data_IF_866276941185
#
_entry.id   IF_866276941185
#
_cell.length_a   1.000
_cell.length_b   1.000
_cell.length_c   1.000
_cell.angle_alpha   90.00
_cell.angle_beta   90.00
_cell.angle_gamma   90.00
#
_symmetry.space_group_name_H-M   'P 1'
#
loop_
_entity.id
_entity.type
_entity.pdbx_description
1 polymer ?
#
# COMPACT_ATOMS: atom_id res chain seq x y z
N UNK A 1 -26.93 11.33 -3.31
CA UNK A 1 -26.94 10.48 -2.39
C UNK A 1 -27.92 9.32 -2.16
N UNK A 2 -29.33 9.15 -2.30
CA UNK A 2 -29.96 8.52 -2.41
C UNK A 2 -30.35 7.96 -2.87
N UNK A 3 -29.76 7.85 -4.58
CA UNK A 3 -29.88 6.56 -5.80
C UNK A 3 -28.65 5.55 -5.29
N UNK A 4 -27.78 6.29 -4.85
CA UNK A 4 -26.32 5.67 -4.94
C UNK A 4 -26.35 4.34 -3.19
N UNK A 5 -27.21 5.07 -2.31
CA UNK A 5 -27.27 4.11 -1.68
C UNK A 5 -28.42 3.07 -1.53
N UNK A 6 -29.57 3.29 -2.39
CA UNK A 6 -30.32 2.55 -2.95
C UNK A 6 -30.10 1.42 -3.92
N UNK A 7 -29.25 1.46 -4.45
CA UNK A 7 -28.20 0.69 -5.27
C UNK A 7 -27.25 -0.31 -4.36
N UNK A 8 -26.77 0.08 -3.34
CA UNK A 8 -26.20 -0.64 -2.25
C UNK A 8 -26.89 -1.41 -1.99
N UNK A 9 -28.16 -1.01 -1.10
CA UNK A 9 -28.92 -1.76 -0.69
C UNK A 9 -30.13 -2.92 -1.59
N UNK A 10 -30.51 -2.30 -2.79
CA UNK A 10 -30.41 -3.59 -4.04
C UNK A 10 -29.80 -4.50 -3.59
N UNK A 11 -28.24 -4.26 -4.11
CA UNK A 11 -26.86 -4.73 -4.43
C UNK A 11 -26.93 -6.27 -3.09
N UNK A 12 -27.17 -5.79 -1.66
CA UNK A 12 -27.00 -6.64 -0.46
C UNK A 12 -28.52 -7.80 -0.24
N UNK A 13 -29.47 -6.88 -0.70
CA UNK A 13 -30.85 -7.81 -0.89
C UNK A 13 -30.97 -8.47 -1.74
N UNK A 14 -30.07 -8.73 -3.20
CA UNK A 14 -30.37 -9.77 -4.35
C UNK A 14 -28.88 -10.58 -3.62
N UNK A 15 -28.19 -10.49 -2.80
CA UNK A 15 -27.47 -11.56 -2.63
C UNK A 15 -27.12 -12.51 -1.36
N UNK A 16 -28.78 -11.66 -0.23
CA UNK A 16 -29.31 -12.08 1.17
C UNK A 16 -28.18 -11.59 1.76
N UNK A 17 -27.52 -10.61 1.74
CA UNK A 17 -26.50 -10.37 3.13
C UNK A 17 -26.74 -10.65 4.07
N UNK A 18 -26.60 -11.08 5.44
CA UNK A 18 -27.34 -11.07 6.36
C UNK A 18 -25.94 -10.00 7.52
N UNK A 19 -25.00 -9.99 7.18
CA UNK A 19 -23.84 -9.61 7.63
C UNK A 19 -23.29 -8.29 6.68
N UNK A 20 -22.92 -7.23 7.79
CA UNK A 20 -21.37 -6.15 7.13
C UNK A 20 -20.81 -5.86 7.43
N UNK A 21 -19.33 -6.28 7.39
CA UNK A 21 -18.13 -5.73 7.33
C UNK A 21 -17.71 -4.51 7.18
N UNK A 22 -18.12 -3.35 8.50
CA UNK A 22 -17.81 -1.90 8.17
C UNK A 22 -16.13 -2.18 8.11
N UNK A 23 -15.83 -1.26 6.79
CA UNK A 23 -14.61 -0.69 6.85
C UNK A 23 -13.75 0.46 6.95
N UNK A 24 -12.91 0.74 7.67
CA UNK A 24 -12.01 1.85 6.93
C UNK A 24 -10.59 1.50 6.94
N UNK A 25 -9.41 2.05 6.50
CA UNK A 25 -7.85 1.97 6.72
C UNK A 25 -7.58 3.09 7.89
N UNK A 26 -6.66 2.43 8.78
CA UNK A 26 -6.24 3.78 9.56
C UNK A 26 -4.66 3.60 9.13
N UNK A 27 -3.81 4.71 9.53
CA UNK A 27 -2.86 4.91 9.48
C UNK A 27 -1.64 3.96 8.75
N UNK A 28 -1.92 3.32 9.40
CA UNK A 28 -1.11 1.98 9.49
C UNK A 28 -1.38 0.28 8.53
N UNK A 29 -2.45 1.14 7.59
CA UNK A 29 -2.99 0.34 7.23
C UNK A 29 -3.45 -1.23 7.23
N UNK A 30 -3.89 -1.46 8.52
CA UNK A 30 -4.98 -2.13 9.31
C UNK A 30 -6.30 -1.67 8.79
N UNK A 31 -6.95 -2.88 8.83
CA UNK A 31 -8.47 -2.45 8.47
C UNK A 31 -9.16 -2.23 9.77
N UNK A 32 -9.78 -1.56 9.94
CA UNK A 32 -10.63 -1.07 11.26
C UNK A 32 -12.25 -1.33 11.07
N UNK A 33 -13.11 -1.18 12.32
CA UNK A 33 -14.59 -1.23 11.63
C UNK A 33 -15.15 -2.28 12.87
N UNK A 34 -16.47 -2.38 12.22
CA UNK A 34 -17.88 -2.90 12.96
C UNK A 34 -17.99 -4.21 12.01
N UNK A 35 -18.54 -5.02 12.60
CA UNK A 35 -19.21 -5.90 11.73
C UNK A 35 -20.94 -6.36 12.25
N UNK A 36 -21.91 -5.44 11.38
CA UNK A 36 -22.79 -5.23 11.71
C UNK A 36 -24.09 -6.07 11.08
N UNK A 37 -25.26 -6.58 11.83
CA UNK A 37 -26.43 -7.15 11.28
C UNK A 37 -26.77 -6.21 10.02
N UNK A 38 -27.44 -6.68 8.71
CA UNK A 38 -27.42 -5.43 7.14
C UNK A 38 -28.93 -5.02 7.32
N UNK A 39 -29.70 -5.04 8.49
CA UNK A 39 -30.66 -4.40 8.76
C UNK A 39 -29.97 -3.34 9.37
N UNK A 40 -29.02 -3.69 10.48
CA UNK A 40 -28.82 -1.98 11.42
C UNK A 40 -27.92 -1.29 10.92
N UNK A 41 -27.02 -2.09 9.55
CA UNK A 41 -26.10 -1.21 8.74
C UNK A 41 -27.04 0.00 7.70
N UNK A 42 -27.88 -0.74 7.36
CA UNK A 42 -29.19 0.00 6.48
C UNK A 42 -29.85 1.25 7.34
N UNK A 43 -29.99 1.27 8.17
CA UNK A 43 -30.68 2.06 9.20
C UNK A 43 -29.94 3.26 9.27
N UNK A 44 -28.83 2.77 10.14
CA UNK A 44 -27.99 4.02 10.95
C UNK A 44 -26.86 4.27 9.24
N UNK A 45 -27.13 3.94 8.34
CA UNK A 45 -26.50 3.92 6.86
C UNK A 45 -25.37 4.11 6.79
N UNK A 46 -24.59 3.46 7.61
CA UNK A 46 -22.80 3.60 8.06
C UNK A 46 -22.50 3.14 9.46
N UNK A 47 -21.62 3.29 9.62
CA UNK A 47 -20.95 3.15 11.43
C UNK A 47 -20.23 4.39 11.87
N UNK A 48 -20.00 4.52 13.16
CA UNK A 48 -19.26 5.57 13.79
C UNK A 48 -18.19 5.09 14.38
N UNK A 49 -17.10 5.46 14.28
CA UNK A 49 -15.97 5.29 15.22
C UNK A 49 -15.53 6.27 15.56
N UNK A 50 -15.22 6.20 17.23
CA UNK A 50 -13.96 7.16 17.53
C UNK A 50 -13.07 7.88 16.44
N UNK A 51 -12.36 9.03 16.45
CA UNK A 51 -11.72 9.84 15.39
C UNK A 51 -10.43 8.66 15.94
N UNK A 52 -10.06 8.50 17.16
CA UNK A 52 -8.68 8.04 17.26
C UNK A 52 -8.25 6.40 17.11
N UNK A 53 -9.37 6.00 16.58
CA UNK A 53 -8.55 4.38 16.14
C UNK A 53 -7.96 5.00 14.90
N UNK A 54 -7.99 6.24 14.31
CA UNK A 54 -6.99 6.39 13.05
C UNK A 54 -5.22 6.40 13.43
N UNK A 55 -5.48 6.84 14.56
CA UNK A 55 -4.02 7.07 15.65
C UNK A 55 -3.74 5.97 16.12
N UNK A 56 -4.04 4.64 16.15
CA UNK A 56 -3.61 3.11 17.00
C UNK A 56 -2.42 2.86 16.09
N UNK A 57 -1.32 2.78 17.09
CA UNK A 57 0.09 1.98 16.72
C UNK A 57 -0.40 0.36 16.15
N UNK A 58 0.59 -0.73 15.27
CA UNK A 58 0.36 -1.79 14.57
C UNK A 58 0.11 -2.50 15.92
N UNK A 59 0.78 -2.07 17.28
CA UNK A 59 0.76 -2.82 18.77
C UNK A 59 -0.65 -2.33 19.31
N UNK A 60 -1.64 -1.79 18.61
CA UNK A 60 -2.54 -1.37 19.27
C UNK A 60 -2.77 0.19 20.03
N UNK A 61 -1.26 0.57 20.53
CA UNK A 61 -1.09 1.54 21.59
C UNK A 61 -1.49 3.04 20.58
N UNK A 62 -1.27 4.03 21.88
CA UNK A 62 -1.33 5.24 21.23
C UNK A 62 -0.12 6.33 21.25
N UNK A 63 -0.52 7.41 20.63
CA UNK A 63 0.20 8.40 20.37
C UNK A 63 0.56 9.15 21.83
N UNK A 64 1.81 10.16 21.99
CA UNK A 64 1.62 11.05 23.52
C UNK A 64 0.89 11.81 23.81
N UNK A 65 0.40 11.98 24.95
CA UNK A 65 -1.29 12.77 25.51
C UNK A 65 -1.09 14.14 25.10
N UNK A 66 0.25 14.84 24.88
CA UNK A 66 0.30 16.27 24.47
C UNK A 66 0.17 15.97 23.04
N UNK A 67 0.90 15.47 21.94
CA UNK A 67 0.28 15.38 20.72
C UNK A 67 -1.16 14.52 20.31
N UNK A 68 -1.62 13.64 20.97
CA UNK A 68 -2.63 13.27 20.45
C UNK A 68 -4.03 13.98 20.82
N UNK A 69 -4.03 14.92 22.45
CA UNK A 69 -4.78 16.44 22.70
C UNK A 69 -4.42 17.43 21.57
N UNK A 70 -3.59 17.69 21.31
CA UNK A 70 -3.74 18.82 20.03
C UNK A 70 -3.83 18.25 18.82
N UNK A 71 -4.31 16.65 18.34
CA UNK A 71 -4.86 16.60 17.19
C UNK A 71 -6.00 15.80 17.30
N UNK A 72 -6.71 15.31 18.17
CA UNK A 72 -8.16 15.34 18.97
C UNK A 72 -8.73 16.03 19.84
N UNK A 73 -10.51 15.88 19.84
CA UNK A 73 -10.88 16.57 20.82
C UNK A 73 -11.04 15.83 21.81
N UNK A 74 -11.00 16.03 23.40
CA UNK A 74 -10.46 15.25 24.37
C UNK A 74 -11.64 14.15 24.49
N UNK A 75 -12.64 14.54 24.00
CA UNK A 75 -13.85 13.85 24.68
C UNK A 75 -13.89 12.74 23.24
N UNK A 76 -13.04 11.98 22.82
CA UNK A 76 -12.94 11.19 21.53
C UNK A 76 -14.41 11.07 20.77
N UNK A 77 -14.30 12.54 19.97
CA UNK A 77 -16.07 12.25 19.23
C UNK A 77 -15.60 11.27 18.14
N UNK A 78 -16.92 10.70 17.86
CA UNK A 78 -17.28 9.88 17.08
C UNK A 78 -17.22 10.63 15.50
N UNK A 79 -16.00 9.69 14.54
CA UNK A 79 -16.43 10.64 13.04
C UNK A 79 -17.91 9.24 12.46
N UNK A 80 -17.96 10.04 11.26
CA UNK A 80 -19.17 9.46 10.68
C UNK A 80 -18.54 8.67 9.38
N UNK A 81 -18.38 7.43 9.72
CA UNK A 81 -18.35 6.76 8.51
C UNK A 81 -19.33 6.23 7.62
N UNK A 82 -19.30 6.78 6.15
CA UNK A 82 -20.22 6.44 5.15
C UNK A 82 -19.79 5.42 4.55
N UNK A 83 -21.09 4.63 3.77
CA UNK A 83 -20.67 3.83 2.95
C UNK A 83 -19.98 4.24 1.75
N UNK A 84 -19.04 3.85 1.09
CA UNK A 84 -18.90 3.77 -0.56
C UNK A 84 -19.90 2.67 -1.60
N UNK A 85 -20.93 3.38 -1.92
CA UNK A 85 -21.28 2.03 -2.76
C UNK A 85 -20.21 1.15 -4.13
N UNK A 86 -19.19 2.08 -4.09
CA UNK A 86 -18.39 1.61 -5.76
C UNK A 86 -17.55 0.42 -4.64
N UNK A 87 -17.76 0.41 -3.57
CA UNK A 87 -16.14 -0.21 -3.00
C UNK A 87 -17.38 -1.44 -1.43
N UNK A 88 -17.76 -2.10 -2.12
CA UNK A 88 -18.78 -3.35 -1.60
C UNK A 88 -17.99 -4.49 -2.28
N UNK A 89 -17.57 -5.48 -1.15
CA UNK A 89 -16.88 -6.45 -1.84
C UNK A 89 -17.61 -8.18 -0.77
N UNK A 90 -17.94 -8.72 -1.54
CA UNK A 90 -18.31 -10.51 -0.81
C UNK A 90 -17.44 -10.37 0.50
N UNK A 91 -17.37 -11.41 1.04
CA UNK A 91 -16.44 -12.05 1.84
C UNK A 91 -16.60 -13.75 2.25
N UNK A 92 -16.06 -14.27 0.74
CA UNK A 92 -16.41 -15.62 0.49
C UNK A 92 -15.83 -16.71 1.06
N UNK A 93 -15.23 -16.21 2.51
CA UNK A 93 -14.20 -17.09 3.81
C UNK A 93 -15.52 -17.30 4.65
N UNK A 94 -16.43 -16.23 5.05
CA UNK A 94 -17.44 -16.02 5.67
C UNK A 94 -18.19 -17.14 5.92
N UNK A 95 -19.47 -18.09 7.25
CA UNK A 95 -19.83 -18.69 7.09
C UNK A 95 -21.37 -18.09 6.52
N UNK A 96 -21.54 -16.99 7.16
CA UNK A 96 -23.20 -16.61 6.41
C UNK A 96 -22.62 -15.19 5.22
N UNK A 97 -23.79 -15.42 4.70
CA UNK A 97 -23.67 -14.31 3.41
C UNK A 97 -23.42 -12.87 4.20
N UNK A 98 -22.06 -12.74 3.85
CA UNK A 98 -21.49 -11.42 4.40
C UNK A 98 -20.97 -10.26 3.36
N UNK A 99 -20.53 -9.11 3.54
CA UNK A 99 -20.49 -8.18 2.57
C UNK A 99 -19.44 -7.53 3.51
N UNK A 100 -18.02 -6.78 2.81
CA UNK A 100 -17.35 -6.09 3.69
C UNK A 100 -17.55 -4.57 2.64
N UNK A 101 -17.64 -3.73 3.22
CA UNK A 101 -18.25 -2.21 2.67
C UNK A 101 -17.10 -1.36 3.38
N UNK A 102 -16.21 -0.47 2.22
CA UNK A 102 -15.17 0.70 2.74
C UNK A 102 -16.25 1.97 2.86
N UNK A 103 -15.88 2.27 4.16
CA UNK A 103 -16.18 3.44 4.44
C UNK A 103 -15.14 5.16 3.98
N UNK A 104 -15.76 6.11 3.25
CA UNK A 104 -15.55 7.24 3.53
C UNK A 104 -15.70 8.00 5.04
N UNK A 105 -14.77 8.68 5.61
CA UNK A 105 -14.91 9.40 6.94
C UNK A 105 -15.12 10.59 6.97
N UNK A 106 -16.21 11.33 7.61
CA UNK A 106 -16.18 12.98 8.28
C UNK A 106 -16.78 12.93 9.27
N UNK A 107 -16.27 14.47 9.78
CA UNK A 107 -16.63 15.17 10.89
C UNK A 107 -18.42 15.16 11.19
N UNK A 108 -18.31 16.02 12.25
CA UNK A 108 -20.06 16.47 12.54
C UNK A 108 -20.94 16.76 11.55
N UNK A 109 -20.02 18.31 10.96
CA UNK A 109 -20.49 19.42 9.87
C UNK A 109 -20.02 18.89 8.16
N UNK A 110 -19.80 17.57 8.31
CA UNK A 110 -19.42 16.49 6.91
C UNK A 110 -18.22 17.34 6.44
N UNK A 111 -17.20 17.71 6.96
CA UNK A 111 -16.01 17.88 5.91
C UNK A 111 -14.90 16.25 6.55
N UNK A 112 -14.40 15.67 5.14
CA UNK A 112 -13.48 15.14 5.07
C UNK A 112 -12.47 15.12 6.76
N UNK A 113 -12.42 13.81 7.56
CA UNK A 113 -11.34 13.39 8.23
C UNK A 113 -10.19 13.75 7.72
N UNK A 114 -9.36 14.31 8.18
CA UNK A 114 -8.09 14.46 7.82
C UNK A 114 -7.10 13.54 7.91
N UNK A 115 -7.18 13.07 8.91
CA UNK A 115 -6.50 11.63 9.40
C UNK A 115 -6.70 10.36 8.27
N UNK A 116 -7.84 10.56 7.79
CA UNK A 116 -8.12 9.51 7.04
C UNK A 116 -7.47 9.26 6.02
N UNK A 117 -6.59 7.79 5.92
CA UNK A 117 -6.00 7.41 4.61
C UNK A 117 -6.47 7.72 2.94
N UNK A 118 -7.75 7.10 3.15
CA UNK A 118 -8.57 7.06 1.93
C UNK A 118 -9.11 8.50 1.62
N UNK A 119 -9.65 9.33 2.66
CA UNK A 119 -9.64 10.83 2.18
C UNK A 119 -8.18 11.37 2.02
N UNK A 120 -6.87 11.48 2.14
CA UNK A 120 -5.56 11.73 2.07
C UNK A 120 -5.64 11.10 0.27
N UNK A 121 -6.03 9.90 -0.41
CA UNK A 121 -6.09 9.74 -1.73
C UNK A 121 -7.06 10.49 -2.36
N UNK A 122 -8.20 10.56 -1.96
CA UNK A 122 -9.45 11.22 -2.59
C UNK A 122 -8.77 13.13 -2.80
N UNK A 123 -8.15 13.30 -1.63
CA UNK A 123 -7.60 14.46 -2.24
C UNK A 123 -6.61 15.24 -3.14
N UNK A 124 -5.91 13.94 -3.13
CA UNK A 124 -4.66 14.22 -4.38
C UNK A 124 -5.17 13.63 -5.38
N UNK A 125 -6.27 13.16 -5.51
CA UNK A 125 -7.14 13.00 -7.01
C UNK A 125 -8.13 13.64 -7.28
N UNK A 126 -8.37 14.31 -6.54
CA UNK A 126 -8.68 15.89 -6.87
C UNK A 126 -7.62 17.03 -7.14
N UNK A 127 -6.49 16.98 -6.98
CA UNK A 127 -6.22 17.91 -7.90
C UNK A 127 -5.59 17.54 -9.44
N UNK A 128 -5.98 16.16 -9.54
CA UNK A 128 -5.08 16.02 -11.14
C UNK A 128 -6.69 16.13 -11.18
N UNK A 129 -7.99 15.95 -10.62
CA UNK A 129 -9.24 16.16 -11.46
C UNK A 129 -9.54 17.63 -11.69
N UNK A 130 -8.92 18.50 -10.87
CA UNK A 130 -9.46 19.91 -10.99
C UNK A 130 -8.48 20.39 -12.23
N UNK A 131 -7.28 19.39 -12.62
CA UNK A 131 -6.91 20.01 -13.87
C UNK A 131 -7.31 18.97 -15.18
N UNK A 132 -8.05 18.40 -15.29
CA UNK A 132 -8.83 17.44 -16.48
C UNK A 132 -7.89 16.33 -16.24
N UNK A 133 -7.14 15.87 -15.11
CA UNK A 133 -6.22 14.61 -15.69
C UNK A 133 -6.62 13.62 -14.65
N UNK A 134 -6.60 12.60 -15.07
CA UNK A 134 -7.00 11.69 -14.47
C UNK A 134 -5.67 10.07 -14.52
N UNK A 135 -5.11 9.72 -13.45
CA UNK A 135 -3.77 8.83 -12.92
C UNK A 135 -4.92 7.95 -13.14
N UNK A 136 -3.98 7.07 -13.64
CA UNK A 136 -4.02 5.19 -13.88
C UNK A 136 -2.53 4.94 -13.07
N UNK A 137 -3.01 3.83 -12.29
CA UNK A 137 -2.09 3.46 -11.54
C UNK A 137 -2.06 1.36 -11.92
N UNK A 138 -0.96 0.75 -12.14
CA UNK A 138 -1.39 -0.57 -11.59
C UNK A 138 -0.39 -1.27 -10.72
N UNK A 139 -0.88 -1.83 -9.23
CA UNK A 139 0.20 -2.38 -8.72
C UNK A 139 0.60 -3.63 -8.77
N UNK A 140 2.12 -3.80 -8.64
CA UNK A 140 2.11 -5.28 -8.61
C UNK A 140 2.86 -5.54 -6.75
N UNK A 141 1.85 -6.88 -6.45
CA UNK A 141 1.98 -7.00 -5.03
C UNK A 141 2.97 -8.51 -4.46
N UNK A 142 4.08 -8.21 -4.14
CA UNK A 142 4.67 -9.40 -3.74
C UNK A 142 4.32 -9.72 -2.12
N UNK A 143 4.59 -11.08 -2.08
CA UNK A 143 4.31 -11.33 -0.41
C UNK A 143 4.62 -12.52 -0.47
N UNK A 144 4.98 -13.27 0.97
CA UNK A 144 5.91 -14.56 1.10
C UNK A 144 4.67 -15.56 1.70
N UNK A 145 4.64 -16.50 1.37
CA UNK A 145 4.18 -18.03 2.09
C UNK A 145 5.24 -18.48 2.98
N UNK A 146 4.31 -18.90 4.51
CA UNK A 146 5.28 -19.21 5.40
C UNK A 146 4.46 -20.54 6.11
N UNK A 147 4.66 -21.46 6.89
CA UNK A 147 4.36 -22.05 7.65
C UNK A 147 3.89 -20.91 8.88
N UNK A 148 2.56 -21.62 9.47
CA UNK A 148 2.28 -20.83 10.28
C UNK A 148 3.17 -20.99 11.39
N UNK A 149 3.46 -19.69 12.28
CA UNK A 149 4.38 -19.35 13.20
C UNK A 149 3.43 -19.30 14.25
N UNK A 150 4.05 -20.34 15.51
CA UNK A 150 3.60 -20.32 16.81
C UNK A 150 4.33 -19.40 18.14
N UNK A 151 5.51 -19.64 17.57
CA UNK A 151 6.56 -18.81 18.37
C UNK A 151 7.55 -17.12 17.39
N UNK A 152 6.60 -16.25 17.99
CA UNK A 152 7.37 -15.13 16.77
C UNK A 152 8.91 -14.59 17.00
N UNK A 153 9.63 -15.68 18.58
CA UNK A 153 11.40 -15.35 18.44
C UNK A 153 11.71 -16.44 17.05
N UNK A 154 10.77 -17.35 16.69
CA UNK A 154 11.74 -18.63 15.67
C UNK A 154 11.36 -17.48 14.28
N UNK A 155 12.20 -17.55 13.45
CA UNK A 155 12.97 -17.18 11.87
C UNK A 155 11.27 -18.24 11.38
N UNK A 156 10.68 -17.03 10.13
CA UNK A 156 9.77 -17.63 9.31
C UNK A 156 10.69 -19.10 8.24
N UNK A 157 9.62 -19.84 8.48
CA UNK A 157 9.83 -21.04 7.30
C UNK A 157 8.95 -21.06 6.04
N UNK A 158 9.29 -21.19 5.13
CA UNK A 158 8.62 -21.69 3.88
C UNK A 158 7.93 -22.55 3.87
N UNK A 159 6.21 -23.15 3.72
CA UNK A 159 5.71 -24.12 3.77
C UNK A 159 5.98 -25.28 2.87
N UNK A 160 5.38 -26.29 3.32
CA UNK A 160 5.38 -27.93 2.57
C UNK A 160 4.24 -27.21 1.54
N UNK A 161 4.96 -27.91 0.07
CA UNK A 161 4.39 -27.46 -1.47
C UNK A 161 2.94 -29.30 -1.36
N UNK A 162 2.44 -28.80 -2.17
CA UNK A 162 1.58 -30.46 -2.56
C UNK A 162 2.52 -31.70 -2.55
N UNK A 163 3.92 -31.42 -3.26
CA UNK A 163 4.77 -32.68 -3.21
C UNK A 163 5.30 -33.32 -1.68
N UNK A 164 4.65 -31.87 -0.85
CA UNK A 164 5.31 -32.90 1.06
C UNK A 164 6.44 -32.70 1.36
N UNK A 165 7.15 -31.43 0.01
CA UNK A 165 8.57 -30.95 0.30
C UNK A 165 8.06 -29.31 0.47
N UNK A 166 9.44 -29.11 1.50
CA UNK A 166 10.06 -27.42 1.90
C UNK A 166 10.44 -26.92 0.73
N UNK A 167 10.29 -25.89 -0.15
CA UNK A 167 11.11 -25.29 -1.14
C UNK A 167 12.18 -25.01 -0.41
N UNK A 168 13.58 -24.76 -0.79
CA UNK A 168 14.73 -24.50 -0.03
C UNK A 168 15.93 -23.93 -1.05
N UNK A 169 15.37 -23.67 -2.33
CA UNK A 169 16.59 -22.78 -3.15
C UNK A 169 15.12 -21.83 -3.76
N UNK A 170 16.25 -20.88 -4.37
CA UNK A 170 15.17 -19.34 -5.20
C UNK A 170 14.80 -19.99 -6.68
N UNK A 171 13.69 -19.88 -7.15
CA UNK A 171 12.78 -20.10 -7.97
C UNK A 171 12.44 -19.55 -9.06
N UNK A 172 13.07 -18.30 -9.35
CA UNK A 172 12.46 -17.27 -9.67
C UNK A 172 11.64 -17.99 -11.13
N UNK A 173 10.10 -17.23 -11.12
CA UNK A 173 9.66 -17.64 -12.75
C UNK A 173 9.16 -19.42 -12.72
N UNK A 174 9.42 -20.15 -11.94
CA UNK A 174 9.04 -21.31 -12.40
C UNK A 174 8.09 -21.74 -12.02
N UNK A 175 7.46 -22.25 -13.20
CA UNK A 175 5.89 -22.79 -13.01
C UNK A 175 5.72 -23.87 -12.20
N UNK A 176 6.70 -24.38 -12.07
CA UNK A 176 5.76 -26.17 -11.39
C UNK A 176 6.43 -25.34 -9.05
N UNK A 177 7.17 -24.72 -9.01
CA UNK A 177 7.31 -24.17 -7.92
C UNK A 177 5.84 -22.93 -7.36
N UNK A 178 5.18 -22.13 -8.24
CA UNK A 178 4.01 -21.72 -8.20
C UNK A 178 2.75 -22.97 -7.92
N UNK A 179 2.89 -23.77 -8.64
CA UNK A 179 2.11 -24.92 -8.86
C UNK A 179 2.15 -26.21 -7.36
N UNK A 180 3.14 -25.78 -6.62
CA UNK A 180 3.43 -26.63 -5.09
C UNK A 180 2.21 -25.96 -4.17
N UNK A 181 1.45 -24.85 -4.59
CA UNK A 181 0.67 -24.19 -3.76
C UNK A 181 -0.42 -24.08 -4.72
N UNK A 182 -0.80 -24.57 -6.00
CA UNK A 182 -2.42 -24.48 -6.21
C UNK A 182 -3.36 -24.46 -5.88
N UNK A 183 -4.01 -25.22 -5.04
CA UNK A 183 -5.18 -25.65 -4.36
C UNK A 183 -5.09 -24.00 -3.51
N UNK A 184 -4.18 -23.52 -3.47
CA UNK A 184 -4.34 -22.28 -2.33
C UNK A 184 -4.37 -21.05 -3.23
N UNK A 185 -3.67 -21.51 -4.55
CA UNK A 185 -3.97 -20.08 -5.29
C UNK A 185 -5.39 -20.25 -5.92
N UNK A 186 -5.44 -21.46 -6.69
CA UNK A 186 -7.12 -21.77 -7.09
C UNK A 186 -8.31 -20.28 -6.01
N UNK A 187 -8.42 -21.10 -4.51
CA UNK A 187 -9.40 -20.77 -3.66
C UNK A 187 -9.10 -19.11 -3.73
N UNK A 188 -7.93 -18.43 -3.85
CA UNK A 188 -7.84 -16.93 -3.84
C UNK A 188 -8.36 -16.60 -5.28
N UNK A 189 -8.20 -16.96 -6.29
CA UNK A 189 -8.52 -16.70 -7.70
C UNK A 189 -10.23 -16.66 -7.80
N UNK A 190 -10.95 -18.01 -6.69
CA UNK A 190 -11.87 -18.11 -7.37
C UNK A 190 -12.59 -16.53 -6.45
N UNK A 191 -12.30 -16.75 -5.16
CA UNK A 191 -12.51 -15.75 -3.76
C UNK A 191 -12.49 -14.23 -4.44
N UNK A 192 -11.13 -14.04 -5.19
CA UNK A 192 -10.95 -12.61 -5.77
C UNK A 192 -11.94 -12.34 -6.89
N UNK A 193 -12.23 -13.48 -7.88
CA UNK A 193 -13.47 -13.05 -9.04
C UNK A 193 -14.60 -13.06 -8.46
N UNK A 194 -14.94 -13.82 -7.25
CA UNK A 194 -16.52 -13.61 -6.59
C UNK A 194 -16.29 -11.92 -5.78
N UNK A 195 -15.17 -11.55 -5.82
CA UNK A 195 -15.20 -9.88 -4.99
C UNK A 195 -14.89 -9.01 -6.04
N UNK A 196 -14.81 -9.65 -7.31
CA UNK A 196 -14.83 -8.58 -8.65
C UNK A 196 -13.41 -7.63 -8.84
N UNK A 197 -12.50 -7.91 -8.05
CA UNK A 197 -10.93 -8.22 -8.02
C UNK A 197 -10.19 -8.04 -9.21
N UNK A 198 -9.71 -7.04 -9.56
CA UNK A 198 -8.78 -7.32 -11.36
C UNK A 198 -7.43 -7.87 -10.91
N UNK A 199 -7.69 -9.63 -10.96
CA UNK A 199 -5.82 -9.23 -10.99
C UNK A 199 -5.76 -9.63 -12.65
N UNK A 200 -4.60 -10.22 -12.77
CA UNK A 200 -3.59 -10.13 -13.71
C UNK A 200 -2.99 -11.27 -14.22
N UNK A 201 -1.94 -11.24 -13.52
CA UNK A 201 -0.80 -12.60 -13.17
C UNK A 201 0.09 -12.72 -12.17
N UNK A 202 0.04 -14.42 -11.78
CA UNK A 202 0.92 -14.64 -10.58
C UNK A 202 1.73 -15.22 -10.76
N UNK A 203 3.01 -15.01 -10.50
CA UNK A 203 4.60 -15.15 -10.57
C UNK A 203 5.24 -15.63 -9.31
N UNK A 204 5.70 -16.94 -9.28
CA UNK A 204 6.85 -17.32 -8.51
C UNK A 204 8.03 -15.84 -8.46
N UNK A 205 8.49 -15.53 -7.38
CA UNK A 205 9.27 -14.36 -6.98
C UNK A 205 10.65 -15.30 -6.92
N UNK A 206 11.87 -14.01 -6.33
CA UNK A 206 12.93 -14.47 -6.35
C UNK A 206 13.51 -15.09 -5.31
N UNK A 207 12.56 -14.79 -4.18
CA UNK A 207 12.74 -15.66 -2.91
C UNK A 207 12.19 -17.12 -2.48
N UNK A 208 12.37 -17.52 -1.32
CA UNK A 208 11.68 -19.06 -1.39
C UNK A 208 10.26 -18.70 -0.95
N UNK A 209 9.51 -19.52 -1.47
CA UNK A 209 7.96 -19.48 -1.13
C UNK A 209 7.17 -17.83 -1.51
N UNK A 210 8.11 -17.17 -2.48
CA UNK A 210 7.75 -15.71 -2.57
C UNK A 210 7.06 -15.80 -3.53
N UNK A 211 5.87 -14.96 -3.73
CA UNK A 211 4.66 -15.20 -4.77
C UNK A 211 4.63 -13.36 -5.19
N UNK A 212 4.38 -12.76 -6.35
CA UNK A 212 3.39 -11.55 -6.57
C UNK A 212 2.50 -12.00 -7.22
N UNK A 213 1.43 -10.87 -7.02
CA UNK A 213 0.07 -10.65 -7.97
C UNK A 213 0.34 -9.53 -8.84
N UNK A 214 -0.21 -9.23 -9.55
CA UNK A 214 -0.07 -8.20 -10.61
C UNK A 214 -1.44 -7.45 -10.73
N UNK A 215 -2.00 -6.36 -10.30
CA UNK A 215 -3.21 -6.39 -11.06
C UNK A 215 -3.38 -5.56 -12.21
N UNK A 216 -4.55 -5.52 -12.62
CA UNK A 216 -4.57 -4.66 -14.37
C UNK A 216 -5.07 -2.84 -13.73
N UNK A 217 -4.44 -2.34 -14.50
CA UNK A 217 -4.15 -0.92 -14.58
C UNK A 217 -5.73 -0.42 -14.36
N UNK A 218 -5.67 0.56 -13.69
CA UNK A 218 -7.53 1.24 -13.60
C UNK A 218 -7.08 2.76 -12.40
N UNK A 219 -8.31 2.52 -12.28
CA UNK A 219 -8.48 4.11 -11.00
C UNK A 219 -7.89 4.22 -9.85
N UNK A 220 -7.27 4.91 -9.59
CA UNK A 220 -5.94 4.80 -8.26
C UNK A 220 -6.91 4.43 -6.72
N UNK A 221 -8.03 5.20 -6.88
CA UNK A 221 -8.93 4.93 -5.66
C UNK A 221 -9.34 3.53 -5.56
N UNK A 222 -10.12 3.08 -6.62
CA UNK A 222 -10.51 1.53 -6.72
C UNK A 222 -9.61 0.69 -6.62
N UNK A 223 -8.58 0.80 -7.19
CA UNK A 223 -7.69 -0.10 -7.13
C UNK A 223 -6.67 -0.29 -5.42
N UNK A 224 -6.52 0.68 -4.59
CA UNK A 224 -6.37 1.39 -3.41
C UNK A 224 -6.94 0.27 -2.47
N UNK A 225 -8.85 0.05 -2.87
CA UNK A 225 -9.76 -0.33 -2.03
C UNK A 225 -9.61 -2.13 -2.45
N UNK A 226 -9.14 -2.62 -3.85
CA UNK A 226 -8.92 -3.45 -3.81
C UNK A 226 -7.37 -4.42 -3.51
N UNK A 227 -6.52 -3.43 -3.37
CA UNK A 227 -5.35 -4.17 -2.48
C UNK A 227 -5.51 -4.44 -1.34
N UNK A 228 -6.96 -3.32 -0.37
CA UNK A 228 -6.69 -3.26 1.11
C UNK A 228 -7.59 -4.83 1.09
N UNK A 229 -8.60 -4.80 0.03
CA UNK A 229 -9.62 -6.47 0.01
C UNK A 229 -8.68 -7.65 0.12
N UNK A 230 -7.48 -7.67 -1.07
CA UNK A 230 -7.26 -8.51 -1.58
C UNK A 230 -5.84 -8.96 -0.55
N UNK A 231 -5.14 -7.92 0.42
CA UNK A 231 -4.76 -8.70 1.31
C UNK A 231 -5.11 -9.18 2.58
N UNK A 232 -6.37 -8.85 2.82
CA UNK A 232 -7.25 -9.75 3.97
C UNK A 232 -7.38 -11.21 3.07
N UNK A 233 -7.91 -11.41 1.84
CA UNK A 233 -8.66 -12.50 0.74
C UNK A 233 -7.21 -13.29 0.87
N UNK A 234 -5.96 -13.17 0.49
CA UNK A 234 -4.94 -13.51 0.45
C UNK A 234 -4.48 -14.29 1.99
N UNK A 235 -4.46 -13.99 2.55
CA UNK A 235 -4.63 -14.41 4.83
C UNK A 235 -5.60 -15.41 4.71
N UNK A 236 -6.56 -15.06 4.66
CA UNK A 236 -7.94 -16.26 4.72
C UNK A 236 -7.55 -17.40 3.65
N UNK A 237 -7.69 -17.27 2.15
CA UNK A 237 -7.40 -18.37 1.60
C UNK A 237 -5.94 -19.15 2.22
N UNK A 238 -4.50 -18.03 2.80
CA UNK A 238 -3.41 -19.40 3.22
C UNK A 238 -4.66 -19.64 4.48
N UNK A 239 -4.75 -19.38 5.74
CA UNK A 239 -5.36 -19.79 6.48
C UNK A 239 -6.25 -21.10 6.41
N UNK A 240 -6.92 -21.11 4.96
CA UNK A 240 -7.57 -22.42 4.68
C UNK A 240 -6.66 -23.55 4.24
N UNK A 241 -5.62 -23.49 4.17
CA UNK A 241 -4.80 -24.02 3.41
C UNK A 241 -3.62 -24.52 4.28
N UNK A 242 -4.04 -24.33 5.70
CA UNK A 242 -2.70 -24.06 7.21
C UNK A 242 -1.35 -23.72 7.02
N UNK A 243 -1.20 -22.36 5.85
CA UNK A 243 -0.66 -21.99 5.44
C UNK A 243 -0.01 -20.24 6.06
N UNK A 244 0.23 -19.16 6.18
CA UNK A 244 -0.16 -18.20 5.99
C UNK A 244 0.81 -17.18 5.32
N UNK A 245 0.11 -16.27 4.91
CA UNK A 245 0.51 -15.02 3.87
C UNK A 245 1.33 -13.71 4.65
N UNK A 246 2.24 -13.48 4.44
CA UNK A 246 2.75 -12.13 4.95
C UNK A 246 3.45 -11.52 4.16
N UNK A 247 2.67 -10.02 4.14
CA UNK A 247 3.09 -9.06 3.28
C UNK A 247 4.35 -8.04 3.90
N UNK A 248 4.80 -8.60 5.16
CA UNK A 248 6.27 -8.19 5.61
C UNK A 248 7.42 -7.42 4.52
N UNK A 249 7.43 -6.07 4.90
CA UNK A 249 8.97 -6.06 3.67
C UNK A 249 9.69 -6.85 3.88
N UNK A 250 10.34 -6.98 4.55
CA UNK A 250 11.92 -8.20 4.71
C UNK A 250 11.39 -9.06 5.64
N UNK A 251 10.69 -10.40 5.47
CA UNK A 251 10.15 -11.25 6.49
C UNK A 251 11.43 -12.35 6.53
N UNK A 252 12.21 -12.34 5.77
CA UNK A 252 13.45 -13.44 5.78
C UNK A 252 14.80 -13.21 5.90
N UNK A 253 15.97 -13.61 7.05
CA UNK A 253 16.99 -12.98 6.37
C UNK A 253 17.94 -13.60 5.57
N UNK A 254 18.53 -13.11 4.41
CA UNK A 254 19.09 -13.50 3.18
C UNK A 254 18.21 -14.02 1.55
N UNK A 255 16.76 -13.64 2.04
CA UNK A 255 16.27 -13.74 0.87
C UNK A 255 15.55 -12.08 0.14
N UNK A 256 15.01 -12.12 -0.44
CA UNK A 256 14.39 -10.79 -1.31
C UNK A 256 13.45 -10.19 -0.41
N UNK A 257 13.36 -8.90 -0.14
CA UNK A 257 12.07 -8.15 -0.07
C UNK A 257 10.65 -8.46 -0.69
N UNK A 258 9.57 -7.75 0.00
CA UNK A 258 8.89 -8.02 -0.67
C UNK A 258 7.98 -6.28 -1.13
N UNK A 259 7.74 -6.28 -1.88
CA UNK A 259 7.38 -4.94 -2.59
C UNK A 259 5.84 -4.58 -2.95
N UNK A 260 5.74 -3.45 -3.31
CA UNK A 260 3.94 -3.48 -3.56
C UNK A 260 4.88 -2.37 -5.11
N UNK A 261 5.28 -2.31 -6.11
CA UNK A 261 5.21 -1.43 -7.03
C UNK A 261 4.38 -0.91 -7.96
N UNK A 262 4.84 0.51 -8.15
CA UNK A 262 3.24 1.64 -8.32
C UNK A 262 3.55 1.77 -10.00
N UNK A 263 3.58 1.66 -11.12
CA UNK A 263 3.13 1.68 -12.06
C UNK A 263 2.22 2.86 -12.09
N UNK A 264 2.47 4.45 -12.57
CA UNK A 264 1.60 4.82 -12.74
C UNK A 264 1.74 5.65 -13.96
N UNK A 265 0.51 6.32 -14.81
CA UNK A 265 0.81 6.99 -16.13
C UNK A 265 -0.76 8.27 -15.67
N UNK A 266 -1.11 9.05 -16.12
CA UNK A 266 -1.79 10.30 -16.62
C UNK A 266 -2.40 9.96 -17.59
N UNK A 267 -3.58 10.52 -18.13
CA UNK A 267 -4.76 10.71 -19.32
C UNK A 267 -5.06 11.70 -18.96
N UNK A 268 -5.74 12.61 -19.81
CA UNK A 268 -6.27 13.73 -20.06
C UNK A 268 -7.64 13.27 -20.17
N UNK A 269 -8.23 13.82 -19.13
CA UNK A 269 -10.00 13.77 -19.14
C UNK A 269 -10.25 13.56 -20.62
N UNK A 270 -10.17 15.05 -21.47
CA UNK A 270 -10.72 15.27 -22.39
C UNK A 270 -10.87 14.55 -23.57
N UNK A 271 -9.56 14.20 -23.53
CA UNK A 271 -8.96 13.51 -24.91
C UNK A 271 -8.76 11.76 -24.68
N UNK A 272 -8.83 11.27 -23.43
CA UNK A 272 -8.26 9.73 -23.45
C UNK A 272 -7.06 9.69 -23.97
N UNK A 273 -6.25 10.92 -24.26
CA UNK A 273 -4.52 10.70 -24.56
C UNK A 273 -3.83 10.22 -23.29
N UNK A 274 -2.71 9.56 -23.19
CA UNK A 274 -1.41 9.81 -22.25
C UNK A 274 -1.16 10.83 -22.48
N UNK A 275 -0.79 11.81 -21.16
CA UNK A 275 -0.29 13.22 -21.10
C UNK A 275 1.36 13.11 -21.57
N UNK A 276 2.13 11.41 -20.63
CA UNK A 276 3.40 10.98 -21.06
C UNK A 276 4.16 11.04 -21.78
N UNK A 277 3.02 10.90 -23.31
CA UNK A 277 3.74 10.85 -24.50
C UNK A 277 3.15 12.25 -25.39
N UNK A 278 4.42 12.54 -26.03
CA UNK A 278 4.19 13.52 -27.67
C UNK A 278 3.46 13.15 -28.38
N UNK A 279 3.42 13.43 -29.56
CA UNK A 279 2.04 13.17 -30.75
C UNK A 279 2.84 12.42 -31.57
N UNK A 280 4.17 12.52 -31.81
CA UNK A 280 5.36 11.62 -32.18
C UNK A 280 5.70 10.51 -31.53
N UNK A 281 4.83 10.28 -30.17
CA UNK A 281 5.32 9.29 -29.83
C UNK A 281 7.07 9.37 -28.39
N UNK A 282 7.09 10.58 -28.48
CA UNK A 282 8.69 10.81 -27.60
C UNK A 282 7.98 10.65 -26.19
N UNK A 283 8.80 11.08 -25.28
CA UNK A 283 8.48 11.38 -23.72
C UNK A 283 7.78 12.63 -23.99
N UNK A 284 7.31 12.87 -23.14
CA UNK A 284 6.59 14.64 -23.11
C UNK A 284 7.27 15.42 -21.99
N UNK A 285 7.14 16.24 -22.14
CA UNK A 285 7.90 17.08 -20.85
C UNK A 285 7.28 17.15 -19.73
N UNK A 286 6.02 17.19 -19.63
CA UNK A 286 5.41 16.74 -18.41
C UNK A 286 5.39 15.42 -17.78
N UNK A 287 6.38 14.11 -18.58
CA UNK A 287 6.15 13.08 -18.08
C UNK A 287 7.66 13.64 -17.49
N UNK A 288 8.69 13.74 -18.01
CA UNK A 288 9.98 14.19 -17.36
C UNK A 288 9.93 15.10 -16.24
N UNK A 289 9.10 15.99 -16.24
CA UNK A 289 8.61 17.18 -15.13
C UNK A 289 8.41 15.91 -13.68
N UNK A 290 7.40 14.74 -14.00
CA UNK A 290 6.91 13.79 -13.31
C UNK A 290 7.87 13.17 -12.64
N UNK A 291 9.18 12.76 -13.40
CA UNK A 291 9.59 12.08 -12.84
C UNK A 291 11.00 13.11 -11.82
N UNK A 292 11.24 14.15 -12.16
CA UNK A 292 12.09 15.27 -11.29
C UNK A 292 11.15 15.29 -10.09
N UNK A 293 9.71 15.44 -10.24
CA UNK A 293 9.01 15.48 -9.14
C UNK A 293 9.28 14.31 -8.29
N UNK A 294 8.69 13.30 -8.58
CA UNK A 294 9.11 11.75 -7.96
C UNK A 294 10.66 11.79 -7.52
N UNK A 295 11.96 12.01 -8.13
CA UNK A 295 13.11 12.40 -7.94
C UNK A 295 13.52 12.75 -6.50
N UNK A 296 12.85 14.35 -6.35
CA UNK A 296 12.96 15.02 -5.28
C UNK A 296 12.28 14.78 -4.16
N UNK A 297 10.91 14.51 -4.09
CA UNK A 297 9.95 14.53 -2.94
C UNK A 297 9.89 12.93 -2.02
N UNK A 298 10.23 11.65 -2.90
CA UNK A 298 10.06 10.76 -3.16
C UNK A 298 10.91 10.37 -1.28
N UNK A 299 12.41 11.14 -1.42
CA UNK A 299 12.81 10.55 -0.02
C UNK A 299 12.58 11.31 1.48
N UNK A 300 11.48 12.70 0.72
CA UNK A 300 10.86 13.40 1.71
C UNK A 300 9.51 12.79 2.17
N UNK A 301 8.79 11.75 1.35
CA UNK A 301 7.32 10.76 1.83
C UNK A 301 8.01 9.59 1.78
N UNK A 302 9.11 9.07 1.86
CA UNK A 302 9.52 8.00 2.27
C UNK A 302 8.94 7.24 3.35
N UNK A 303 8.50 7.48 4.22
CA UNK A 303 7.64 7.09 5.55
C UNK A 303 6.54 6.17 5.38
N UNK A 304 5.75 6.99 3.67
CA UNK A 304 4.67 6.44 3.37
C UNK A 304 4.65 5.31 2.48
N UNK A 305 5.83 4.80 1.94
CA UNK A 305 6.54 3.88 1.04
C UNK A 305 7.75 2.73 2.17
N UNK A 306 7.80 3.26 3.06
CA UNK A 306 8.91 2.35 3.81
C UNK A 306 7.81 2.46 5.21
N UNK A 307 6.87 2.03 5.96
CA UNK A 307 6.58 2.90 7.12
C UNK A 307 6.85 1.69 8.15
N UNK A 308 7.78 1.29 7.93
CA UNK A 308 8.28 0.35 9.67
C UNK A 308 9.76 0.04 9.80
N UNK A 309 10.40 -0.12 10.75
CA UNK A 309 11.27 0.00 10.61
C UNK A 309 12.15 -1.58 10.10
N UNK A 310 11.40 -2.37 9.74
CA UNK A 310 11.50 -3.41 9.01
C UNK A 310 11.60 -3.04 7.24
N UNK A 311 11.06 -2.31 7.02
CA UNK A 311 10.67 -1.69 5.94
C UNK A 311 12.25 -1.39 5.26
N UNK A 312 12.70 -0.62 5.89
CA UNK A 312 14.13 -0.19 5.91
C UNK A 312 15.35 -1.31 5.51
N UNK A 313 15.03 -2.76 6.10
CA UNK A 313 15.76 -3.50 5.80
C UNK A 313 15.64 -4.57 4.25
N UNK A 314 14.96 -3.47 3.36
CA UNK A 314 14.25 -4.04 1.97
C UNK A 314 15.52 -3.33 1.32
N UNK A 315 15.51 -1.99 1.85
CA UNK A 315 17.05 -1.21 0.76
C UNK A 315 18.07 -1.30 0.82
N UNK A 316 18.98 -2.69 0.27
CA UNK A 316 20.32 -3.17 0.06
C UNK A 316 20.62 -3.45 -0.97
N UNK A 317 21.96 -3.17 -1.45
CA UNK A 317 22.33 -3.13 -2.70
C UNK A 317 22.32 -4.67 -3.01
N UNK A 318 22.19 -5.09 -4.33
CA UNK A 318 22.52 -6.32 -5.22
C UNK A 318 20.94 -7.27 -4.44
N UNK A 319 19.73 -6.79 -3.59
CA UNK A 319 18.77 -7.68 -3.45
C UNK A 319 17.52 -7.44 -4.39
N UNK A 320 17.71 -6.95 -5.05
CA UNK A 320 16.45 -6.47 -6.27
C UNK A 320 15.71 -5.37 -5.97
N UNK A 321 15.93 -4.48 -4.95
CA UNK A 321 15.17 -3.27 -4.01
C UNK A 321 16.62 -2.03 -4.37
N UNK A 322 14.92 -1.18 -4.65
CA UNK A 322 16.01 -0.14 -5.15
C UNK A 322 16.98 0.95 -3.97
N UNK A 323 17.74 1.21 -4.00
CA UNK A 323 18.88 2.27 -3.00
C UNK A 323 18.71 3.73 -3.57
N UNK A 324 17.85 4.31 -4.44
CA UNK A 324 18.08 5.58 -4.73
C UNK A 324 16.54 5.94 -5.22
N UNK A 325 16.48 6.85 -5.18
CA UNK A 325 15.38 7.61 -6.42
C UNK A 325 15.80 8.08 -7.82
N UNK A 326 16.80 7.46 -8.38
CA UNK A 326 17.08 8.02 -9.73
C UNK A 326 16.72 6.97 -10.45
N UNK A 327 16.26 7.26 -11.86
CA UNK A 327 15.58 6.52 -13.07
C UNK A 327 16.31 5.73 -14.32
N UNK A 328 15.71 4.95 -14.95
CA UNK A 328 16.53 4.69 -15.97
C UNK A 328 15.17 3.70 -16.99
N UNK A 329 15.59 4.27 -18.40
CA UNK A 329 14.46 2.63 -19.19
C UNK A 329 15.10 1.80 -19.25
N UNK A 330 13.89 0.63 -18.91
CA UNK A 330 14.46 -0.63 -18.66
C UNK A 330 15.14 -1.34 -17.47
N UNK A 331 15.50 -0.44 -16.71
CA UNK A 331 16.47 -0.57 -15.58
C UNK A 331 15.75 -0.77 -14.24
N UNK A 332 16.02 -2.27 -13.81
CA UNK A 332 15.99 -2.90 -12.69
C UNK A 332 16.51 -2.53 -11.78
N UNK A 333 17.81 -1.55 -11.62
CA UNK A 333 18.54 -1.20 -10.56
C UNK A 333 18.44 -0.06 -9.78
N UNK A 334 17.68 0.58 -10.27
CA UNK A 334 16.99 1.97 -10.36
C UNK A 334 15.38 2.15 -9.32
N UNK A 335 14.91 3.26 -8.64
CA UNK A 335 13.90 3.24 -8.05
C UNK A 335 13.03 3.58 -8.64
N UNK A 336 13.20 3.94 -9.75
CA UNK A 336 12.14 4.59 -10.88
C UNK A 336 12.44 4.12 -12.30
N UNK A 337 11.88 3.17 -12.68
CA UNK A 337 11.84 2.49 -13.85
C UNK A 337 11.01 2.58 -14.86
N UNK A 338 11.54 3.08 -16.33
CA UNK A 338 10.97 3.52 -17.65
C UNK A 338 10.20 2.09 -18.25
N UNK A 339 9.88 1.77 -18.05
CA UNK A 339 9.54 -0.11 -18.77
C UNK A 339 8.90 0.67 -20.58
N UNK A 340 9.99 -0.17 -21.50
CA UNK A 340 9.54 0.09 -22.48
C UNK A 340 7.88 -0.07 -23.15
N UNK A 341 7.27 0.63 -23.98
CA UNK A 341 6.17 0.69 -23.96
C UNK A 341 5.72 1.90 -25.05
N UNK A 342 4.34 1.36 -26.20
CA UNK A 342 4.32 2.33 -27.07
C UNK A 342 3.91 3.52 -26.27
N UNK A 343 3.20 4.61 -26.92
CA UNK A 343 2.64 5.81 -26.13
C UNK A 343 1.52 6.39 -25.45
N UNK A 344 0.74 5.29 -25.98
CA UNK A 344 -0.32 5.11 -24.83
C UNK A 344 -0.48 3.96 -23.62
N UNK A 345 0.51 3.80 -23.17
CA UNK A 345 1.10 2.64 -22.31
C UNK A 345 2.03 3.18 -21.45
N UNK A 346 3.30 4.63 -22.24
CA UNK A 346 3.55 4.94 -21.45
C UNK A 346 3.81 5.16 -19.99
N UNK A 347 4.39 4.62 -19.12
CA UNK A 347 4.52 5.14 -17.70
C UNK A 347 5.53 4.81 -16.93
N UNK A 348 5.67 5.16 -15.44
CA UNK A 348 7.11 4.81 -14.72
C UNK A 348 6.72 4.13 -13.52
N UNK A 349 7.58 2.95 -12.93
CA UNK A 349 7.38 2.09 -12.35
C UNK A 349 8.17 2.80 -10.87
N UNK A 350 7.41 2.89 -9.87
CA UNK A 350 8.04 3.62 -8.59
C UNK A 350 7.85 2.06 -7.48
N UNK A 351 9.05 1.56 -7.85
CA UNK A 351 9.92 0.55 -6.97
C UNK A 351 9.92 0.61 -5.76
N UNK A 352 9.62 2.11 -4.69
CA UNK A 352 9.80 2.26 -3.38
C UNK A 352 8.95 1.77 -2.12
N UNK A 353 7.91 1.61 -2.50
CA UNK A 353 6.71 0.93 -1.75
C UNK A 353 6.64 -0.83 -1.74
N UNK A 354 6.79 -0.81 -0.10
CA UNK A 354 6.78 -2.05 0.51
C UNK A 354 5.63 -2.38 0.30
N UNK A 355 5.55 -3.87 0.67
CA UNK A 355 4.25 -5.07 -0.06
C UNK A 355 3.53 -3.93 1.49
N UNK A 356 4.38 -4.12 3.06
CA UNK A 356 3.76 -3.46 4.23
C UNK A 356 3.27 -2.02 4.04
N UNK A 357 3.47 -1.30 2.84
CA UNK A 357 3.15 -0.11 2.77
C UNK A 357 1.58 -0.20 3.12
N UNK A 358 0.74 1.25 3.62
CA UNK A 358 -0.91 1.56 3.37
C UNK A 358 -1.44 2.21 1.70
N UNK A 359 -1.85 0.92 1.04
CA UNK A 359 -1.83 1.06 0.03
C UNK A 359 -2.75 2.59 -0.52
N UNK A 360 -3.64 3.44 0.00
CA UNK A 360 -4.19 4.49 0.15
C UNK A 360 -2.72 5.88 0.10
N UNK A 361 -1.74 5.81 0.97
CA UNK A 361 -0.84 6.40 1.42
C UNK A 361 0.53 6.08 0.07
N UNK A 362 0.47 5.03 0.21
CA UNK A 362 1.94 4.78 -0.70
C UNK A 362 1.58 5.28 -1.96
N UNK A 363 0.24 5.25 -3.06
CA UNK A 363 -0.51 5.40 -3.84
C UNK A 363 -0.63 7.21 -4.19
N UNK A 364 -1.07 7.53 -2.89
CA UNK A 364 -1.41 9.18 -2.84
C UNK A 364 0.27 9.81 -2.97
N UNK A 365 0.84 9.29 -2.65
CA UNK A 365 2.26 9.99 -2.09
C UNK A 365 3.03 9.81 -3.04
N UNK A 366 2.87 8.37 -4.20
CA UNK A 366 3.67 8.40 -5.60
C UNK A 366 3.36 9.36 -6.27
N UNK A 367 1.85 9.35 -6.37
CA UNK A 367 0.39 10.54 -7.14
C UNK A 367 1.15 12.16 -7.08
N UNK A 368 1.26 12.47 -5.79
CA UNK A 368 1.35 13.63 -5.59
C UNK A 368 2.95 14.24 -5.62
N UNK A 369 3.69 13.02 -5.54
CA UNK A 369 5.19 13.03 -5.72
C UNK A 369 5.45 13.84 -6.97
N UNK A 370 4.95 12.86 -7.95
CA UNK A 370 4.51 13.21 -9.46
C UNK A 370 3.63 14.50 -10.25
N UNK A 371 2.50 14.94 -9.42
CA UNK A 371 2.04 16.28 -10.04
C UNK A 371 2.52 17.09 -9.32
N UNK A 372 3.19 17.46 -8.49
CA UNK A 372 4.26 18.53 -7.94
C UNK A 372 5.03 18.85 -8.91
N UNK A 373 5.70 17.87 -9.38
CA UNK A 373 6.66 17.89 -10.72
C UNK A 373 6.15 18.67 -11.83
N UNK A 374 5.15 18.09 -12.52
CA UNK A 374 4.65 18.43 -13.34
C UNK A 374 4.21 19.97 -13.09
N UNK A 375 3.91 20.46 -12.16
CA UNK A 375 3.47 21.97 -11.42
C UNK A 375 4.11 22.95 -11.51
N UNK A 376 5.13 22.36 -10.94
CA UNK A 376 6.38 22.94 -10.63
C UNK A 376 7.30 23.03 -11.73
N UNK A 377 7.39 21.98 -12.82
CA UNK A 377 7.62 22.33 -14.01
C UNK A 377 9.61 21.64 -13.14
N UNK A 378 9.73 20.64 -12.43
CA UNK A 378 10.51 20.11 -11.97
C UNK A 378 11.56 19.35 -12.96
N UNK A 379 12.79 19.68 -13.55
CA UNK A 379 13.01 18.54 -14.61
C UNK A 379 14.13 17.46 -13.45
N UNK A 380 13.42 16.10 -14.69
CA UNK A 380 14.38 14.96 -14.26
C UNK A 380 15.86 15.33 -14.23
N UNK A 381 16.41 14.20 -13.87
CA UNK A 381 17.79 13.93 -13.86
C UNK A 381 18.22 13.33 -15.30
N UNK A 382 19.62 13.32 -15.65
CA UNK A 382 19.86 12.15 -16.67
C UNK A 382 19.91 10.78 -16.40
N UNK A 383 18.69 9.90 -17.51
CA UNK A 383 18.58 8.69 -16.96
C UNK A 383 19.75 7.42 -16.85
N UNK A 384 19.81 6.57 -15.86
CA UNK A 384 20.82 5.86 -15.76
C UNK A 384 20.89 5.39 -16.44
N UNK A 385 22.25 4.98 -17.32
CA UNK A 385 22.74 3.77 -18.27
C UNK A 385 23.81 2.88 -17.46
N UNK A 386 24.02 1.76 -17.11
CA UNK A 386 24.12 0.55 -16.49
C UNK A 386 23.63 0.30 -15.16
N UNK A 387 24.78 -0.29 -13.97
CA UNK A 387 23.82 -0.60 -13.08
C UNK A 387 23.79 1.13 -11.65
N UNK A 388 22.28 0.95 -11.08
CA UNK A 388 22.11 2.37 -10.78
C UNK A 388 22.57 2.04 -9.22
N UNK A 389 22.82 1.18 -8.67
CA UNK A 389 23.32 0.38 -7.05
C UNK A 389 24.57 1.40 -6.72
N UNK A 390 25.39 1.70 -8.06
CA UNK A 390 26.39 2.35 -7.64
C UNK A 390 26.61 3.78 -7.52
N UNK A 391 25.30 4.65 -8.00
CA UNK A 391 24.73 6.44 -7.71
C UNK A 391 24.87 6.23 -6.50
N UNK A 392 25.04 7.70 -5.79
CA UNK A 392 24.91 7.98 -4.77
C UNK A 392 24.99 9.51 -4.52
N UNK A 393 23.69 10.34 -5.84
CA UNK A 393 23.28 11.07 -5.85
C UNK A 393 21.83 11.70 -4.80
N UNK A 394 21.39 10.60 -5.06
CA UNK A 394 20.00 10.38 -5.54
C UNK A 394 19.63 9.32 -3.91
N UNK A 395 20.46 9.08 -2.89
CA UNK A 395 20.17 8.26 -1.91
C UNK A 395 18.65 8.49 -1.14
N UNK A 396 18.26 7.62 -0.79
CA UNK A 396 17.01 7.34 0.02
C UNK A 396 17.68 7.75 1.67
N UNK A 397 16.98 8.30 2.85
CA UNK A 397 17.38 8.02 4.08
C UNK A 397 17.68 6.43 4.28
N UNK A 398 18.21 6.61 4.98
CA UNK A 398 19.02 5.15 5.43
C UNK A 398 18.51 4.48 7.18
N UNK A 399 17.36 5.20 7.65
CA UNK A 399 16.93 5.26 8.84
C UNK A 399 15.12 5.36 8.92
N UNK A 400 14.14 4.94 9.78
CA UNK A 400 12.91 5.64 10.12
C UNK A 400 12.87 6.94 10.38
N UNK A 401 14.39 7.05 11.23
CA UNK A 401 13.70 8.53 11.84
C UNK A 401 14.68 9.56 10.98
N UNK A 402 15.75 9.10 9.98
CA UNK A 402 15.70 10.18 9.28
C UNK A 402 14.76 10.38 7.98
N UNK A 403 14.09 9.17 7.85
CA UNK A 403 13.00 9.80 6.61
C UNK A 403 11.69 10.82 7.41
N UNK A 404 11.04 10.15 8.95
CA UNK A 404 10.32 11.13 9.22
C UNK A 404 10.36 12.47 9.62
N UNK A 405 12.05 12.97 9.78
CA UNK A 405 12.03 13.81 10.42
C UNK A 405 12.22 14.69 8.78
N UNK A 406 12.86 14.19 7.84
CA UNK A 406 12.39 14.84 6.66
C UNK A 406 10.74 14.97 6.11
N UNK A 407 10.14 13.99 6.34
CA UNK A 407 8.46 14.23 5.95
C UNK A 407 8.14 15.06 7.11
N UNK A 408 8.38 15.64 8.18
CA UNK A 408 7.69 16.54 9.01
C UNK A 408 8.83 18.00 8.81
N UNK A 409 9.36 18.05 8.32
CA UNK A 409 9.85 19.30 8.03
C UNK A 409 9.44 19.73 6.38
N UNK A 410 8.84 19.23 5.23
CA UNK A 410 8.72 18.99 4.35
C UNK A 410 7.41 19.83 4.19
N UNK A 411 7.73 21.03 3.57
CA UNK A 411 7.26 22.38 3.40
C UNK A 411 5.88 21.37 2.29
N UNK A 412 6.27 21.48 1.24
CA UNK A 412 5.42 20.64 0.02
C UNK A 412 4.52 19.46 0.50
N UNK A 413 4.63 18.25 1.20
CA UNK A 413 4.02 17.23 2.06
C UNK A 413 3.03 18.23 2.87
N UNK A 414 3.60 19.07 3.78
CA UNK A 414 2.37 19.87 4.77
C UNK A 414 1.08 21.25 3.87
N UNK A 415 1.82 21.37 2.66
CA UNK A 415 1.43 21.90 1.81
C UNK A 415 -0.05 21.68 1.62
N UNK A 416 0.20 20.53 1.23
CA UNK A 416 -0.70 19.58 0.29
C UNK A 416 -1.01 18.28 0.74
N UNK A 417 -0.94 17.83 1.79
CA UNK A 417 -1.36 16.48 2.97
C UNK A 417 -2.19 17.30 3.63
N UNK A 418 -1.71 18.22 4.41
CA UNK A 418 -1.89 18.94 5.48
C UNK A 418 -1.45 18.59 7.05
N UNK A 419 -1.51 19.74 7.70
CA UNK A 419 -0.18 19.45 9.36
C UNK A 419 -0.77 18.38 9.71
N UNK A 420 -2.26 18.33 10.38
CA UNK A 420 -2.86 17.52 11.07
C UNK A 420 -2.44 16.10 10.08
N UNK A 421 -2.30 15.56 9.27
CA UNK A 421 -2.21 14.22 8.96
C UNK A 421 -0.48 13.93 8.97
N UNK A 422 0.44 15.19 8.56
CA UNK A 422 2.22 14.61 8.72
C UNK A 422 2.20 14.81 10.66
N UNK A 423 1.29 15.56 10.98
CA UNK A 423 1.93 15.69 12.46
C UNK A 423 1.30 14.05 13.26
N UNK A 424 0.25 13.70 13.21
CA UNK A 424 -0.47 12.62 13.62
C UNK A 424 0.37 11.25 12.27
N UNK A 425 0.39 10.72 11.50
CA UNK A 425 1.38 9.99 11.13
C UNK A 425 2.54 10.01 11.74
N UNK A 426 3.54 11.20 11.46
CA UNK A 426 4.65 10.70 11.98
C UNK A 426 4.50 10.70 13.43
N UNK A 427 4.09 10.72 14.74
CA UNK A 427 3.76 10.67 15.84
C UNK A 427 3.27 9.36 16.15
N UNK A 428 2.42 8.83 14.98
CA UNK A 428 2.45 7.08 15.15
C UNK A 428 3.24 6.45 14.73
N UNK A 429 4.21 6.61 13.78
CA UNK A 429 5.56 6.05 13.64
C UNK A 429 6.51 5.89 14.78
N UNK A 430 6.63 7.54 15.01
CA UNK A 430 7.84 7.33 16.24
C UNK A 430 7.29 6.39 17.66
N UNK A 431 6.13 6.41 17.69
CA UNK A 431 5.91 5.85 18.73
C UNK A 431 5.43 4.30 18.65
N UNK A 432 5.66 4.04 17.22
CA UNK A 432 5.81 2.27 16.71
C UNK A 432 7.80 2.10 17.14
N UNK A 433 8.28 2.72 16.65
CA UNK A 433 9.83 2.83 16.69
C UNK A 433 10.50 2.53 18.35
N UNK A 434 9.84 3.99 18.79
CA UNK A 434 10.26 3.86 20.13
C UNK A 434 9.92 2.43 20.92
N UNK A 435 8.57 1.71 21.07
CA UNK A 435 8.42 0.50 21.07
C UNK A 435 9.42 -0.67 20.31
N UNK A 436 9.58 -0.42 19.18
CA UNK A 436 11.05 -1.45 18.67
C UNK A 436 11.61 -1.30 19.35
N UNK A 437 12.62 -0.02 20.01
CA UNK A 437 13.85 0.19 20.31
C UNK A 437 13.89 -0.44 21.78
N UNK A 438 12.99 -1.16 22.67
CA UNK A 438 12.68 -1.53 23.78
C UNK A 438 12.74 -3.07 23.90
N UNK A 439 12.78 -3.37 22.81
CA UNK A 439 12.98 -5.28 22.64
C UNK A 439 14.62 -4.99 22.19
N UNK A 440 14.98 -6.42 22.79
CA UNK A 440 16.19 -7.02 22.92
C UNK A 440 16.38 -8.13 22.05
N UNK A 441 17.01 -7.62 20.80
CA UNK A 441 16.67 -9.10 19.74
C UNK A 441 17.56 -10.26 20.16
N UNK A 442 17.18 -11.13 19.38
CA UNK A 442 18.06 -12.63 19.21
C UNK A 442 19.40 -11.91 19.13
N UNK A 443 19.78 -11.49 17.80
CA UNK A 443 21.56 -10.90 17.88
C UNK A 443 21.91 -10.63 18.56
N UNK A 444 21.29 -9.38 19.32
CA UNK A 444 21.93 -9.03 20.81
C UNK A 444 22.46 -10.00 22.06
N UNK A 445 21.46 -10.72 22.10
CA UNK A 445 21.53 -11.90 23.12
C UNK A 445 22.43 -12.83 22.26
N UNK A 446 22.48 -12.99 20.93
CA UNK A 446 23.98 -14.12 20.59
C UNK A 446 25.28 -12.88 20.72
N UNK A 447 25.29 -12.31 20.02
CA UNK A 447 26.68 -11.11 20.08
C UNK A 447 27.43 -10.81 20.99
N UNK A 448 26.34 -9.99 21.77
CA UNK A 448 26.61 -8.99 23.22
C UNK A 448 26.45 -9.41 24.37
N UNK A 449 25.55 -10.33 24.76
CA UNK A 449 25.48 -10.73 26.02
C UNK A 449 26.89 -11.53 27.18
N UNK A 450 27.63 -12.01 25.98
CA UNK A 450 28.54 -12.43 26.64
C UNK A 450 30.27 -12.09 26.37
N UNK A 451 30.15 -11.66 25.53
CA UNK A 451 31.44 -10.81 24.41
C UNK A 451 31.22 -8.64 24.82
N UNK A 452 30.27 -8.02 25.76
CA UNK A 452 30.82 -6.75 25.96
C UNK A 452 30.36 -6.82 27.58
#
# INVERSE_FOLDING_TARGET
MSIQLDQLTGWLKERKITEVECLISDLTGIARGKISPTNKFLDEKGMRLPESVLLQTVTGDYVEDDIYYELLDPADIDMFCRPDPNAVFLVPWAIEPTAQVIHDTYDKMGNPIELSPRNILKRVLKMYADRGWQPIVAPEMEFYLTKRCEDPDLPFQPPIGRSGRQETGRQSFSIDAANEFDPLFEDMYDWCEAQGLDLDTLIHEEGTAQMEINFRHGEALHLADQILVFKRTMREAALKHNVAATFMAKPMTGEPGSAMHLHQSVVDVATGKNIFSNEDGSMSELFLHHIGGLQKFIPEALPLFAPNVNSFRRFLPDTSAPVNVEWGEENRTVGLRVPDAGPQSRRVENRLPGADANPYLAIAASLLCGYIGMVEGIEASAPVQGRGYERRNLRLPLTIEDALERMENSRALVQYLGKKFITGYVATKRAEHENFKRVISSWEREFLLFAV
#
